data_IF_799497185220
#
_entry.id   IF_799497185220
#
_cell.length_a   1.000
_cell.length_b   1.000
_cell.length_c   1.000
_cell.angle_alpha   90.00
_cell.angle_beta   90.00
_cell.angle_gamma   90.00
#
_symmetry.space_group_name_H-M   'P 1'
#
loop_
_entity.id
_entity.type
_entity.pdbx_description
1 polymer ?
#
# COMPACT_ATOMS: atom_id res chain seq x y z
N UNK A 1 -9.76 -7.06 15.28
CA UNK A 1 -11.13 -6.25 16.11
C UNK A 1 -11.78 -5.59 15.87
N UNK A 2 -10.78 -4.59 16.11
CA UNK A 2 -11.70 -2.99 16.21
C UNK A 2 -12.07 -2.37 14.67
N UNK A 3 -11.99 -3.01 13.88
CA UNK A 3 -12.24 -2.80 12.12
C UNK A 3 -13.22 -3.66 11.86
N UNK A 4 -13.86 -4.85 12.98
CA UNK A 4 -14.70 -5.60 12.39
C UNK A 4 -15.95 -4.70 13.08
N UNK A 5 -15.59 -4.77 14.12
CA UNK A 5 -16.97 -3.61 14.62
C UNK A 5 -17.13 -2.05 14.43
N UNK A 6 -15.71 -1.83 13.77
CA UNK A 6 -16.11 -0.24 13.14
C UNK A 6 -17.30 -0.90 11.80
N UNK A 7 -16.55 -1.49 10.82
CA UNK A 7 -17.54 -1.90 9.81
C UNK A 7 -19.32 -2.45 10.27
N UNK A 8 -19.15 -2.88 11.20
CA UNK A 8 -20.91 -3.40 11.60
C UNK A 8 -21.24 -2.03 12.34
N UNK A 9 -20.95 -0.95 12.92
CA UNK A 9 -21.36 0.39 13.15
C UNK A 9 -21.54 0.93 11.70
N UNK A 10 -20.60 1.11 10.79
CA UNK A 10 -21.23 2.01 9.99
C UNK A 10 -22.44 1.31 9.03
N UNK A 11 -22.23 0.30 9.04
CA UNK A 11 -22.89 -0.55 8.35
C UNK A 11 -24.58 -0.06 9.05
N UNK A 12 -24.84 -0.75 10.06
CA UNK A 12 -26.13 -0.46 10.80
C UNK A 12 -26.66 0.98 10.77
N UNK A 13 -25.49 1.99 10.49
CA UNK A 13 -25.67 3.58 10.43
C UNK A 13 -26.20 3.61 9.12
N UNK A 14 -25.62 3.11 8.04
CA UNK A 14 -26.38 3.29 6.67
C UNK A 14 -27.56 2.25 6.42
N UNK A 15 -27.64 1.27 6.74
CA UNK A 15 -29.20 1.11 7.07
C UNK A 15 -30.53 1.83 7.81
N UNK A 16 -30.08 1.76 9.08
CA UNK A 16 -30.69 3.42 9.57
C UNK A 16 -31.40 4.24 8.59
N UNK A 17 -30.22 5.03 7.91
CA UNK A 17 -30.68 5.84 7.08
C UNK A 17 -31.51 5.19 5.87
N UNK A 18 -31.28 4.28 5.35
CA UNK A 18 -31.96 4.20 3.81
C UNK A 18 -33.05 3.15 3.83
N UNK A 19 -33.22 2.65 5.41
CA UNK A 19 -34.44 1.68 5.02
C UNK A 19 -36.11 1.82 4.85
N UNK A 20 -36.11 3.07 4.97
CA UNK A 20 -37.20 4.02 4.79
C UNK A 20 -37.56 4.31 3.38
N UNK A 21 -36.52 4.31 2.36
CA UNK A 21 -36.78 4.25 1.55
C UNK A 21 -37.50 3.21 -0.01
N UNK A 22 -38.61 3.10 -0.09
CA UNK A 22 -39.65 2.31 -1.11
C UNK A 22 -38.82 2.04 -2.45
N UNK A 23 -38.58 3.16 -3.16
CA UNK A 23 -38.31 3.23 -4.70
C UNK A 23 -36.61 2.24 -4.57
N UNK A 24 -35.70 2.09 -3.15
CA UNK A 24 -34.42 1.83 -2.83
C UNK A 24 -34.37 0.63 -2.00
N UNK A 25 -35.22 -0.31 -2.24
CA UNK A 25 -35.58 -1.45 -1.14
C UNK A 25 -33.51 -1.83 -0.43
N UNK A 26 -33.57 -1.64 1.17
CA UNK A 26 -31.93 -2.03 1.19
C UNK A 26 -32.83 -3.46 2.00
N UNK A 27 -31.85 -4.79 1.97
CA UNK A 27 -31.58 -5.56 3.40
C UNK A 27 -31.09 -4.91 4.48
N UNK A 28 -31.33 -6.04 5.76
CA UNK A 28 -30.76 -5.48 6.53
C UNK A 28 -29.39 -6.40 6.94
N UNK A 29 -28.24 -5.85 7.69
CA UNK A 29 -27.02 -6.22 7.64
C UNK A 29 -26.78 -7.40 7.80
N UNK A 30 -27.67 -7.93 8.91
CA UNK A 30 -27.65 -9.46 9.46
C UNK A 30 -27.91 -10.64 8.27
N UNK A 31 -28.60 -10.17 7.16
CA UNK A 31 -28.79 -11.24 5.84
C UNK A 31 -27.91 -10.88 4.90
N UNK A 32 -27.10 -9.62 4.86
CA UNK A 32 -26.14 -9.44 4.10
C UNK A 32 -24.46 -10.02 4.72
N UNK A 33 -24.22 -9.90 6.12
CA UNK A 33 -23.27 -9.92 6.55
C UNK A 33 -22.76 -10.96 7.96
N UNK A 34 -22.11 -11.79 7.99
CA UNK A 34 -21.88 -12.71 8.93
C UNK A 34 -21.56 -11.47 10.71
N UNK A 35 -22.12 -11.92 11.86
CA UNK A 35 -21.90 -10.74 13.06
C UNK A 35 -20.90 -11.56 13.52
N UNK A 36 -19.86 -10.03 14.13
CA UNK A 36 -18.17 -10.81 14.51
C UNK A 36 -18.49 -11.62 15.52
N UNK A 37 -19.25 -12.01 16.51
CA UNK A 37 -19.43 -13.52 17.32
C UNK A 37 -19.30 -15.05 16.36
N UNK A 38 -20.50 -14.66 14.91
CA UNK A 38 -20.57 -16.04 14.07
C UNK A 38 -19.05 -16.04 13.53
N UNK A 39 -18.63 -15.26 12.74
CA UNK A 39 -17.31 -14.88 11.88
C UNK A 39 -16.91 -15.90 12.92
N UNK A 40 -16.25 -14.89 13.98
CA UNK A 40 -15.08 -15.77 14.95
C UNK A 40 -15.66 -16.95 15.57
N UNK A 41 -16.58 -17.36 15.75
CA UNK A 41 -17.05 -19.04 15.87
C UNK A 41 -16.85 -19.27 14.24
N UNK A 42 -16.52 -19.09 13.53
CA UNK A 42 -16.64 -19.72 12.32
C UNK A 42 -15.30 -20.13 12.39
N UNK A 43 -14.43 -19.10 12.37
CA UNK A 43 -12.94 -19.23 12.46
C UNK A 43 -12.13 -20.15 13.35
N UNK A 44 -12.95 -20.44 14.49
CA UNK A 44 -12.28 -21.58 14.89
C UNK A 44 -12.35 -22.61 14.58
N UNK A 45 -13.01 -23.00 13.21
CA UNK A 45 -12.53 -24.68 12.57
C UNK A 45 -11.34 -24.79 12.04
N UNK A 46 -11.09 -23.56 11.53
CA UNK A 46 -9.66 -22.81 10.45
C UNK A 46 -8.22 -22.76 11.33
N UNK A 47 -7.28 -23.16 10.87
CA UNK A 47 -6.17 -23.19 11.11
C UNK A 47 -5.93 -21.39 11.26
N UNK A 48 -5.18 -21.05 12.29
CA UNK A 48 -5.22 -19.32 12.41
C UNK A 48 -3.78 -18.76 12.50
N UNK A 49 -3.20 -18.26 12.13
CA UNK A 49 -2.15 -17.49 11.84
C UNK A 49 -2.27 -16.06 12.25
N UNK A 50 -1.95 -15.54 13.50
CA UNK A 50 -1.96 -14.25 14.26
C UNK A 50 -0.41 -13.51 13.40
N UNK A 51 -0.66 -12.28 12.58
CA UNK A 51 -0.32 -11.61 12.27
C UNK A 51 0.23 -10.35 13.47
N UNK A 52 1.53 -10.00 14.52
CA UNK A 52 0.99 -8.65 15.17
C UNK A 52 2.48 -7.86 14.93
N UNK A 53 2.55 -6.37 14.42
CA UNK A 53 3.34 -5.62 14.49
C UNK A 53 3.67 -5.76 15.90
N UNK A 54 5.49 -5.86 15.68
CA UNK A 54 5.91 -5.29 16.77
C UNK A 54 5.88 -5.72 18.00
N UNK A 55 5.52 -6.83 18.42
CA UNK A 55 5.79 -7.27 19.90
C UNK A 55 7.37 -7.97 19.96
N UNK A 56 8.06 -6.85 20.90
CA UNK A 56 9.62 -7.03 21.36
C UNK A 56 9.51 -8.43 21.46
N UNK A 57 9.27 -9.01 22.21
CA UNK A 57 9.65 -10.12 22.42
C UNK A 57 9.71 -11.58 21.60
N UNK A 58 9.47 -11.23 20.82
CA UNK A 58 9.80 -12.68 19.74
C UNK A 58 10.75 -12.61 18.88
N UNK A 59 11.27 -13.89 19.30
CA UNK A 59 12.89 -14.23 19.01
C UNK A 59 13.12 -13.92 17.42
N UNK A 60 11.98 -13.82 16.66
CA UNK A 60 11.89 -14.22 14.74
C UNK A 60 12.24 -12.36 14.46
N UNK A 61 12.01 -11.42 14.73
CA UNK A 61 12.70 -10.56 14.16
C UNK A 61 13.92 -10.38 13.16
N UNK A 62 15.02 -11.35 13.88
CA UNK A 62 16.08 -11.69 12.82
C UNK A 62 15.74 -12.34 11.42
N UNK A 63 14.61 -12.82 11.33
CA UNK A 63 14.50 -13.22 10.09
C UNK A 63 14.35 -12.12 8.82
N UNK A 64 13.15 -10.98 9.01
CA UNK A 64 12.91 -9.64 8.48
C UNK A 64 13.38 -8.64 9.37
N UNK A 65 14.28 -7.71 8.70
CA UNK A 65 14.80 -6.56 8.92
C UNK A 65 14.45 -5.54 8.39
N UNK A 66 13.94 -4.11 8.49
CA UNK A 66 13.93 -3.26 7.79
C UNK A 66 14.92 -2.52 6.94
N UNK A 67 15.01 -1.91 5.91
CA UNK A 67 16.11 -1.30 5.15
C UNK A 67 16.57 -0.04 6.14
N UNK A 68 18.12 -0.06 5.64
CA UNK A 68 18.38 1.21 5.85
C UNK A 68 17.67 2.22 5.09
N UNK A 69 17.98 3.38 4.87
CA UNK A 69 18.04 4.72 4.03
C UNK A 69 18.21 4.01 2.88
N UNK A 70 17.19 3.93 1.73
CA UNK A 70 17.55 4.07 0.33
C UNK A 70 16.71 5.12 -0.34
N UNK A 71 16.42 6.04 0.10
CA UNK A 71 15.86 7.21 -0.41
C UNK A 71 16.10 7.69 -0.96
N UNK A 72 15.88 8.11 -2.33
CA UNK A 72 15.72 9.02 -3.68
C UNK A 72 16.50 10.44 -3.33
N UNK A 73 18.23 10.59 -3.71
CA UNK A 73 17.99 11.83 -2.82
C UNK A 73 18.36 13.16 -4.41
N UNK A 74 17.20 13.98 -4.57
CA UNK A 74 16.41 14.97 -5.30
C UNK A 74 17.53 16.14 -5.91
N UNK A 75 18.24 16.21 -6.83
CA UNK A 75 19.21 17.70 -7.23
C UNK A 75 20.65 16.71 -6.97
N UNK A 76 20.53 15.58 -6.55
CA UNK A 76 22.01 15.01 -6.65
C UNK A 76 22.46 14.18 -8.01
N UNK A 77 24.13 14.38 -8.31
CA UNK A 77 24.58 13.83 -9.48
C UNK A 77 23.59 12.90 -9.89
N UNK A 78 23.92 11.64 -8.75
CA UNK A 78 23.33 9.86 -8.83
C UNK A 78 22.23 9.97 -8.11
N UNK A 79 21.03 10.40 -8.14
CA UNK A 79 19.70 10.34 -7.47
C UNK A 79 19.73 9.23 -6.75
N UNK A 80 20.26 8.21 -7.27
CA UNK A 80 19.83 6.75 -6.77
C UNK A 80 20.86 6.12 -6.53
N UNK A 81 22.08 7.12 -5.53
CA UNK A 81 23.39 6.60 -4.77
C UNK A 81 23.06 5.56 -3.87
N UNK A 82 22.03 5.77 -2.93
CA UNK A 82 21.93 5.02 -1.78
C UNK A 82 21.36 3.67 -2.15
N UNK A 83 20.56 3.57 -3.20
CA UNK A 83 19.69 2.21 -3.94
C UNK A 83 21.25 1.63 -4.32
N UNK A 84 22.09 2.14 -5.08
CA UNK A 84 23.23 1.50 -5.97
C UNK A 84 24.31 1.38 -4.72
N UNK A 85 24.80 1.85 -3.63
CA UNK A 85 25.52 1.45 -2.80
C UNK A 85 25.14 0.35 -2.04
N UNK A 86 23.49 -0.08 -1.76
CA UNK A 86 22.87 -1.08 -1.14
C UNK A 86 22.90 -2.02 -2.01
N UNK A 87 22.82 -1.96 -3.43
CA UNK A 87 23.13 -3.32 -4.14
C UNK A 87 24.37 -4.18 -4.26
N UNK A 88 25.28 -2.69 -4.47
CA UNK A 88 26.63 -3.25 -4.17
C UNK A 88 27.27 -3.79 -3.04
N UNK A 89 27.06 -3.50 -2.08
CA UNK A 89 27.23 -4.00 -0.88
C UNK A 89 26.31 -5.28 -0.34
N UNK A 90 25.12 -5.55 -0.37
CA UNK A 90 24.26 -6.27 -0.04
C UNK A 90 24.84 -7.92 -0.36
N UNK A 91 24.29 -8.65 0.36
CA UNK A 91 25.07 -10.51 -0.48
C UNK A 91 23.37 -11.08 -0.91
N UNK A 92 22.69 -10.67 -0.41
CA UNK A 92 20.75 -10.61 -1.00
C UNK A 92 20.72 -10.27 -2.80
N UNK A 93 19.75 -11.45 -3.01
CA UNK A 93 18.81 -10.58 -4.30
C UNK A 93 18.16 -9.42 -4.11
N UNK A 94 18.27 -8.21 -5.14
CA UNK A 94 16.81 -7.11 -4.67
C UNK A 94 15.86 -7.20 -5.64
N UNK A 95 14.71 -7.46 -5.36
CA UNK A 95 13.67 -6.98 -6.17
C UNK A 95 12.65 -5.98 -5.97
N UNK A 96 12.85 -5.25 -6.90
CA UNK A 96 12.01 -3.76 -6.61
C UNK A 96 10.80 -3.98 -6.80
N UNK A 97 9.86 -3.58 -6.40
CA UNK A 97 8.16 -4.01 -6.12
C UNK A 97 7.09 -2.56 -6.60
N UNK A 98 6.58 -2.39 -7.73
CA UNK A 98 5.34 -1.46 -8.00
C UNK A 98 4.33 -1.68 -7.53
N UNK A 99 3.06 -1.10 -6.94
CA UNK A 99 1.99 -1.55 -6.75
C UNK A 99 1.09 -1.98 -8.07
N UNK A 100 1.30 -1.94 -8.94
CA UNK A 100 0.43 -1.92 -10.42
C UNK A 100 1.93 -1.76 -12.05
N UNK A 101 1.29 -2.12 -12.87
CA UNK A 101 1.94 -2.09 -14.28
C UNK A 101 2.49 -0.55 -14.41
N UNK A 102 1.36 0.23 -14.69
CA UNK A 102 1.73 1.45 -14.63
C UNK A 102 2.66 2.32 -14.13
N UNK A 103 2.75 1.75 -12.86
CA UNK A 103 3.56 2.33 -11.72
C UNK A 103 5.18 1.80 -12.21
N UNK A 104 5.21 0.36 -12.20
CA UNK A 104 6.09 -0.43 -13.05
C UNK A 104 7.05 0.33 -13.95
N UNK A 105 6.32 0.56 -14.94
CA UNK A 105 6.90 1.12 -16.20
C UNK A 105 7.11 2.53 -15.61
N UNK A 106 6.55 3.26 -15.12
CA UNK A 106 7.05 4.53 -14.78
C UNK A 106 8.44 4.64 -13.68
N UNK A 107 8.83 3.81 -12.93
CA UNK A 107 9.57 2.86 -11.92
C UNK A 107 11.36 2.87 -13.13
N UNK A 108 10.72 1.88 -13.63
CA UNK A 108 11.73 1.57 -14.77
C UNK A 108 11.96 2.85 -15.57
N UNK A 109 11.69 3.38 -15.98
CA UNK A 109 11.92 4.74 -16.77
C UNK A 109 13.18 5.84 -15.85
N UNK A 110 12.58 5.54 -14.65
CA UNK A 110 13.49 6.60 -13.78
C UNK A 110 14.54 5.48 -12.91
N UNK A 111 14.31 4.15 -12.79
CA UNK A 111 15.87 3.61 -12.57
C UNK A 111 16.67 3.51 -13.71
N UNK A 112 16.50 3.69 -15.25
CA UNK A 112 16.86 3.56 -16.16
C UNK A 112 17.96 5.01 -16.73
N UNK A 113 16.73 6.06 -16.13
CA UNK A 113 17.88 6.81 -16.03
C UNK A 113 19.06 7.56 -15.62
N UNK A 114 18.95 6.71 -14.07
CA UNK A 114 20.15 6.37 -13.33
C UNK A 114 21.01 5.42 -13.51
N UNK A 115 20.84 4.87 -15.07
CA UNK A 115 21.54 3.27 -15.03
C UNK A 115 21.31 2.22 -14.60
N UNK A 116 20.47 2.11 -14.04
CA UNK A 116 19.73 0.67 -13.26
C UNK A 116 18.50 0.53 -14.07
N UNK A 117 19.44 -0.91 -14.83
CA UNK A 117 17.98 -1.58 -16.02
C UNK A 117 17.95 -2.64 -15.17
N UNK A 118 17.25 -2.90 -14.23
CA UNK A 118 16.65 -4.78 -13.44
C UNK A 118 15.53 -5.18 -14.80
N UNK A 119 15.77 -5.94 -15.42
CA UNK A 119 14.98 -7.12 -15.79
C UNK A 119 13.21 -7.18 -15.30
N UNK A 120 12.51 -7.30 -15.77
CA UNK A 120 11.21 -7.23 -15.20
C UNK A 120 10.99 -9.01 -15.28
N UNK A 121 9.92 -9.27 -14.04
CA UNK A 121 9.17 -10.43 -13.77
C UNK A 121 8.00 -10.56 -13.56
N UNK A 122 7.88 -11.65 -13.93
CA UNK A 122 5.88 -11.61 -13.34
C UNK A 122 5.15 -12.20 -12.28
N UNK A 123 6.53 -12.60 -11.56
CA UNK A 123 5.98 -13.31 -10.01
C UNK A 123 7.57 -13.33 -9.14
N UNK A 124 7.39 -13.35 -8.02
CA UNK A 124 8.42 -14.12 -7.15
C UNK A 124 9.19 -15.04 -7.63
N UNK A 125 8.09 -16.39 -7.49
CA UNK A 125 8.91 -17.46 -7.81
C UNK A 125 9.45 -17.41 -9.47
N UNK A 126 9.19 -17.01 -10.64
CA UNK A 126 9.99 -16.11 -11.44
C UNK A 126 11.27 -15.87 -11.37
N UNK A 127 11.52 -14.73 -10.39
CA UNK A 127 12.68 -14.14 -10.01
C UNK A 127 13.72 -14.70 -9.70
N UNK A 128 13.13 -16.34 -8.26
CA UNK A 128 13.53 -17.11 -8.03
C UNK A 128 14.39 -17.92 -8.41
N UNK A 129 13.71 -18.17 -9.62
CA UNK A 129 14.13 -19.19 -10.81
C UNK A 129 15.36 -18.55 -11.36
N UNK A 130 15.57 -17.53 -11.43
CA UNK A 130 16.64 -16.63 -12.72
C UNK A 130 17.90 -16.45 -11.35
N UNK A 131 18.84 -17.46 -10.82
CA UNK A 131 19.49 -16.92 -9.77
C UNK A 131 20.59 -16.40 -10.32
N UNK A 132 20.88 -15.80 -10.91
CA UNK A 132 21.88 -15.06 -11.65
C UNK A 132 21.78 -14.04 -11.59
N UNK A 133 20.70 -13.39 -11.52
CA UNK A 133 19.77 -12.27 -11.22
C UNK A 133 20.05 -11.50 -10.16
N UNK A 134 21.00 -10.56 -9.86
CA UNK A 134 20.68 -10.05 -8.38
C UNK A 134 19.59 -8.80 -8.41
N UNK A 135 19.35 -8.03 -8.96
CA UNK A 135 18.00 -7.21 -9.11
C UNK A 135 17.33 -7.73 -10.10
N UNK A 136 16.14 -7.42 -9.97
CA UNK A 136 14.68 -7.41 -10.57
C UNK A 136 13.82 -6.21 -10.08
N UNK A 137 12.63 -6.98 -11.07
CA UNK A 137 11.25 -5.65 -10.76
C UNK A 137 10.02 -6.13 -10.77
N UNK A 138 9.00 -6.39 -9.90
CA UNK A 138 7.67 -6.73 -9.97
C UNK A 138 6.78 -5.96 -9.64
N UNK A 139 5.49 -6.59 -9.82
CA UNK A 139 3.93 -5.93 -9.68
C UNK A 139 3.58 -6.45 -8.48
N UNK A 140 3.55 -5.99 -7.27
CA UNK A 140 2.99 -6.73 -6.04
C UNK A 140 2.40 -5.40 -5.21
N UNK A 141 1.35 -5.97 -4.27
CA UNK A 141 0.83 -5.05 -3.33
C UNK A 141 1.39 -4.97 -2.23
N UNK A 142 2.87 -4.77 -2.30
CA UNK A 142 3.31 -4.28 -1.08
C UNK A 142 3.81 -2.70 -0.61
N UNK A 143 3.32 -2.74 0.51
CA UNK A 143 3.11 -0.98 0.76
C UNK A 143 4.68 -0.39 1.39
N UNK A 144 5.85 -1.56 2.25
CA UNK A 144 6.70 -1.43 2.78
C UNK A 144 7.27 -2.39 2.65
N UNK A 145 8.95 -2.04 2.13
CA UNK A 145 9.68 -3.40 1.87
C UNK A 145 10.55 -3.88 3.07
N UNK A 146 10.93 -4.80 2.82
CA UNK A 146 11.79 -5.16 4.32
C UNK A 146 12.63 -6.35 3.51
N UNK A 147 13.85 -6.76 4.60
CA UNK A 147 14.92 -7.87 4.22
C UNK A 147 14.63 -9.25 4.32
N UNK A 148 14.24 -10.24 3.70
CA UNK A 148 14.68 -11.70 4.12
C UNK A 148 16.09 -12.52 4.37
N UNK A 149 16.31 -12.39 5.85
CA UNK A 149 17.40 -12.79 5.86
C UNK A 149 18.14 -14.34 5.65
N UNK A 150 16.52 -14.79 5.63
CA UNK A 150 17.01 -16.31 5.35
C UNK A 150 17.16 -16.90 4.09
N UNK A 151 16.34 -16.15 2.69
CA UNK A 151 16.23 -16.29 1.62
C UNK A 151 17.41 -15.77 0.91
N UNK A 152 18.15 -14.76 1.55
CA UNK A 152 18.77 -14.01 0.84
C UNK A 152 18.47 -12.52 -0.10
N UNK A 153 17.09 -12.56 0.39
CA UNK A 153 16.29 -11.43 -0.46
C UNK A 153 15.79 -9.91 0.14
N UNK A 154 15.85 -9.37 -0.47
CA UNK A 154 15.53 -7.62 -0.04
C UNK A 154 14.58 -7.30 -1.15
N UNK A 155 12.85 -6.81 -0.51
CA UNK A 155 11.81 -6.39 -0.73
C UNK A 155 12.31 -4.80 -0.69
N UNK A 156 11.98 -4.24 -2.23
CA UNK A 156 12.01 -2.52 -1.89
C UNK A 156 11.29 -1.94 -2.83
N UNK A 157 10.40 -1.37 -2.20
CA UNK A 157 9.28 -0.62 -2.72
C UNK A 157 9.49 1.14 -3.11
N UNK A 158 8.39 1.18 -3.95
CA UNK A 158 8.64 2.46 -3.99
C UNK A 158 8.62 3.41 -2.73
N UNK A 159 8.27 2.77 -1.74
CA UNK A 159 7.46 3.50 -0.40
C UNK A 159 9.48 4.13 -0.20
N UNK A 160 10.36 2.89 0.11
CA UNK A 160 11.69 3.03 0.54
C UNK A 160 12.12 4.06 -0.44
N UNK A 161 11.89 4.21 -1.85
CA UNK A 161 12.73 5.00 -2.27
C UNK A 161 12.57 6.23 -2.80
N UNK A 162 10.70 6.51 -2.32
CA UNK A 162 10.64 8.33 -2.29
C UNK A 162 9.97 8.21 -0.81
N UNK A 163 10.25 7.66 -0.20
CA UNK A 163 9.71 7.98 1.49
C UNK A 163 10.73 9.76 1.27
N UNK A 164 9.40 10.25 1.42
CA UNK A 164 9.72 11.87 2.38
C UNK A 164 10.67 11.23 3.72
N UNK A 165 11.73 12.37 4.31
CA UNK A 165 12.62 12.41 4.94
C UNK A 165 11.76 12.02 6.26
N UNK A 166 12.57 12.13 7.26
CA UNK A 166 11.80 11.66 8.69
C UNK A 166 11.16 12.13 9.21
N UNK A 167 11.08 13.59 8.83
CA UNK A 167 9.77 14.97 9.11
C UNK A 167 8.37 14.15 8.90
N UNK A 168 8.06 13.57 8.60
CA UNK A 168 6.70 13.38 7.11
C UNK A 168 6.04 11.77 8.00
N UNK A 169 6.68 10.88 8.78
CA UNK A 169 5.81 10.41 9.88
C UNK A 169 5.29 11.16 10.41
N UNK A 170 5.61 12.10 11.02
CA UNK A 170 5.02 12.67 11.98
C UNK A 170 3.58 13.66 11.61
N UNK A 171 4.10 14.24 10.20
CA UNK A 171 3.00 14.76 9.12
C UNK A 171 1.86 13.90 8.77
N UNK A 172 2.38 12.94 8.13
CA UNK A 172 0.79 11.91 7.59
C UNK A 172 0.06 11.38 8.92
N UNK A 173 0.33 11.59 9.91
CA UNK A 173 -0.63 11.22 10.84
C UNK A 173 -1.49 12.64 11.17
N UNK A 174 -0.81 13.51 10.72
CA UNK A 174 -1.53 15.01 11.24
C UNK A 174 -2.27 15.15 9.83
N UNK A 175 -1.77 14.96 8.69
CA UNK A 175 -2.51 15.01 7.38
C UNK A 175 -3.53 14.46 7.10
N UNK A 176 -3.46 12.92 7.75
CA UNK A 176 -4.63 12.08 7.27
C UNK A 176 -6.14 13.12 8.17
N UNK A 177 -5.70 13.84 9.37
CA UNK A 177 -6.56 14.56 10.16
C UNK A 177 -7.00 15.80 8.88
N UNK A 178 -5.80 16.37 8.88
CA UNK A 178 -6.45 17.73 7.76
C UNK A 178 -6.65 17.50 6.67
N UNK A 179 -6.46 16.38 5.95
CA UNK A 179 -7.07 16.13 4.65
C UNK A 179 -8.19 15.66 4.31
N UNK A 180 -8.63 15.45 5.47
CA UNK A 180 -10.41 15.32 5.14
C UNK A 180 -11.20 16.81 5.91
N UNK A 181 -10.41 17.38 6.47
CA UNK A 181 -10.91 19.18 6.51
C UNK A 181 -10.65 19.68 5.16
N UNK A 182 -9.44 19.67 4.46
CA UNK A 182 -9.16 20.20 3.47
C UNK A 182 -9.89 19.34 1.90
N UNK A 183 -10.16 18.53 1.98
CA UNK A 183 -11.24 17.65 1.12
C UNK A 183 -12.38 18.10 1.42
N UNK A 184 -12.67 17.90 2.85
CA UNK A 184 -14.12 18.91 2.64
C UNK A 184 -14.15 20.78 2.04
N UNK A 185 -13.18 21.13 2.39
CA UNK A 185 -12.40 22.82 1.32
C UNK A 185 -12.70 22.77 0.01
N UNK A 186 -11.72 21.82 -0.54
CA UNK A 186 -11.98 21.53 -1.97
C UNK A 186 -13.82 21.40 -2.46
N UNK A 187 -14.03 20.46 -1.80
CA UNK A 187 -15.29 20.05 -2.36
C UNK A 187 -16.27 21.09 -2.36
N UNK A 188 -16.29 22.14 -1.31
CA UNK A 188 -16.95 22.89 -1.28
C UNK A 188 -16.34 24.61 -2.20
N UNK A 189 -15.41 24.25 -2.81
CA UNK A 189 -14.98 25.37 -4.01
C UNK A 189 -15.33 24.44 -5.47
N UNK A 190 -16.14 23.32 -5.50
CA UNK A 190 -16.25 23.54 -6.62
C UNK A 190 -17.85 23.42 -7.21
N UNK A 191 -17.61 24.24 -8.61
CA UNK A 191 -18.98 24.18 -9.19
C UNK A 191 -19.60 23.57 -10.08
N UNK A 192 -20.81 23.06 -10.21
CA UNK A 192 -21.24 21.90 -10.99
C UNK A 192 -20.93 22.45 -12.66
N UNK A 193 -20.55 21.55 -12.59
CA UNK A 193 -19.95 21.75 -14.75
C UNK A 193 -18.09 21.55 -14.47
N UNK A 194 -17.57 21.70 -13.17
CA UNK A 194 -16.35 21.75 -13.43
C UNK A 194 -15.46 20.22 -13.53
N UNK A 195 -14.10 20.33 -14.24
CA UNK A 195 -13.69 19.08 -14.39
C UNK A 195 -13.01 18.82 -13.25
N UNK A 196 -13.56 17.24 -13.40
CA UNK A 196 -13.07 16.60 -12.20
C UNK A 196 -12.21 14.94 -12.95
N UNK A 197 -11.07 14.87 -12.01
CA UNK A 197 -10.71 13.49 -11.89
C UNK A 197 -11.12 12.50 -10.85
N UNK A 198 -11.73 11.64 -11.00
CA UNK A 198 -12.16 10.17 -10.51
C UNK A 198 -11.12 9.37 -10.27
N UNK A 199 -10.38 8.96 -9.52
CA UNK A 199 -9.45 7.57 -9.13
C UNK A 199 -9.64 6.35 -10.13
N UNK A 200 -10.91 6.19 -10.08
CA UNK A 200 -11.13 4.73 -10.91
C UNK A 200 -11.51 4.92 -12.00
N UNK A 201 -12.54 6.24 -12.34
CA UNK A 201 -13.40 6.15 -13.53
C UNK A 201 -12.57 6.72 -14.25
N UNK A 202 -11.53 8.05 -13.97
CA UNK A 202 -10.91 9.13 -14.95
C UNK A 202 -11.58 10.46 -14.85
N UNK A 203 -11.54 10.81 -16.16
CA UNK A 203 -12.16 12.46 -15.89
C UNK A 203 -13.36 12.82 -16.56
N UNK A 204 -14.22 13.72 -15.18
CA UNK A 204 -15.56 13.83 -15.44
C UNK A 204 -16.16 15.09 -15.70
N UNK A 205 -17.07 15.37 -15.32
CA UNK A 205 -17.91 16.73 -15.21
C UNK A 205 -18.53 16.64 -13.67
N UNK A 206 -17.82 17.56 -12.75
CA UNK A 206 -18.99 17.66 -11.28
C UNK A 206 -20.19 17.78 -10.97
N UNK A 207 -21.11 17.10 -10.89
CA UNK A 207 -22.98 17.74 -11.27
C UNK A 207 -23.71 17.96 -9.70
N UNK A 208 -22.72 17.64 -8.36
CA UNK A 208 -23.02 17.97 -7.35
C UNK A 208 -23.27 16.60 -6.41
N UNK A 209 -23.99 16.90 -5.28
CA UNK A 209 -23.73 15.94 -4.68
C UNK A 209 -25.62 15.59 -4.82
N UNK A 210 -25.43 14.51 -4.99
CA UNK A 210 -27.11 13.02 -5.11
C UNK A 210 -27.36 13.24 -3.80
#
# INVERSE_FOLDING_TARGET
EPAFQRFWQDTRERFRLLQGDPERPVLPPEALFLSADQFYTQCKAHAQLALRPGVEDVVDSAHFQPHTDLSVVRGAEDPLARLHAHIRNTQHRVLLLAESDGRRESLLDFLRASQLNPPAFDSLAEFQSHGEEKVGIATAALTTGFRWMEEGLDFVTETELFAAGPTTRRRKKQEQVSDVEALIKDLSELNVGDPVVHSQHGIGRYRGLV
#
